data_IF_359856212461
#
_entry.id   IF_359856212461
#
_cell.length_a   1.000
_cell.length_b   1.000
_cell.length_c   1.000
_cell.angle_alpha   90.00
_cell.angle_beta   90.00
_cell.angle_gamma   90.00
#
_symmetry.space_group_name_H-M   'P 1'
#
loop_
_entity.id
_entity.type
_entity.pdbx_description
1 polymer ?
#
# COMPACT_ATOMS: atom_id res chain seq x y z
N UNK A 1 38.81 18.22 -14.26
CA UNK A 1 39.16 16.87 -14.92
C UNK A 1 38.77 16.09 -12.92
N UNK A 2 38.45 15.19 -13.49
CA UNK A 2 38.24 14.12 -12.57
C UNK A 2 37.42 14.75 -11.60
N UNK A 3 36.05 13.84 -10.76
CA UNK A 3 36.08 12.44 -10.77
C UNK A 3 34.27 12.02 -10.98
N UNK A 4 33.71 11.79 -12.46
CA UNK A 4 32.47 11.16 -12.16
C UNK A 4 32.81 9.78 -12.78
N UNK A 5 32.94 8.93 -12.45
CA UNK A 5 32.64 7.51 -12.61
C UNK A 5 32.91 6.57 -11.29
N UNK A 6 31.77 5.80 -11.04
CA UNK A 6 31.57 4.37 -10.04
C UNK A 6 30.38 4.38 -9.89
N UNK A 7 29.24 4.40 -11.03
CA UNK A 7 28.16 4.01 -10.02
C UNK A 7 27.60 2.67 -11.37
N UNK A 8 28.42 1.93 -12.28
CA UNK A 8 27.79 1.06 -13.18
C UNK A 8 28.72 0.10 -12.94
N UNK A 9 28.37 -1.31 -12.84
CA UNK A 9 29.24 -2.48 -12.86
C UNK A 9 29.21 -3.60 -11.90
N UNK A 10 28.43 -3.91 -10.89
CA UNK A 10 28.25 -5.23 -10.58
C UNK A 10 26.85 -5.66 -11.03
N UNK A 11 27.52 -6.24 -11.92
CA UNK A 11 26.03 -7.77 -12.34
C UNK A 11 25.81 -8.78 -10.94
N UNK A 12 25.24 -8.19 -9.78
CA UNK A 12 24.68 -8.95 -8.64
C UNK A 12 23.77 -9.96 -9.45
N UNK A 13 24.59 -11.15 -9.65
CA UNK A 13 23.85 -12.47 -10.16
C UNK A 13 22.88 -12.67 -9.54
N UNK A 14 21.79 -12.33 -9.10
CA UNK A 14 20.36 -13.06 -8.28
C UNK A 14 19.89 -14.10 -8.11
N UNK A 15 20.10 -14.54 -9.58
CA UNK A 15 20.03 -16.19 -9.95
C UNK A 15 20.83 -17.14 -8.65
N UNK A 16 22.11 -16.47 -8.55
CA UNK A 16 22.98 -17.88 -7.53
C UNK A 16 22.70 -17.00 -6.08
N UNK A 17 22.58 -15.99 -5.88
CA UNK A 17 22.25 -15.77 -4.26
C UNK A 17 20.70 -16.66 -3.92
N UNK A 18 19.93 -16.74 -4.46
CA UNK A 18 18.64 -17.27 -4.19
C UNK A 18 18.60 -18.63 -4.45
N UNK A 19 19.57 -19.28 -5.34
CA UNK A 19 19.45 -20.57 -5.37
C UNK A 19 20.48 -20.82 -3.95
N UNK A 20 21.24 -20.24 -3.49
CA UNK A 20 21.91 -20.49 -2.09
C UNK A 20 21.14 -20.31 -0.88
N UNK A 21 20.59 -19.56 -0.70
CA UNK A 21 19.27 -19.85 0.30
C UNK A 21 18.07 -21.33 0.38
N UNK A 22 17.70 -21.45 -0.82
CA UNK A 22 17.03 -23.30 -1.25
C UNK A 22 18.28 -24.37 -1.21
N UNK A 23 19.70 -24.18 -1.33
CA UNK A 23 20.47 -24.98 -1.55
C UNK A 23 20.65 -25.76 -0.04
N UNK A 24 20.05 -27.09 -0.36
CA UNK A 24 19.94 -27.92 1.34
C UNK A 24 21.33 -27.95 1.26
N UNK A 25 22.04 -27.50 2.79
CA UNK A 25 23.15 -27.54 3.60
C UNK A 25 23.32 -28.94 3.53
N UNK A 26 23.79 -29.38 3.19
CA UNK A 26 24.10 -30.69 3.68
C UNK A 26 24.74 -30.78 4.71
N UNK A 27 24.17 -31.66 5.82
CA UNK A 27 24.34 -31.68 7.12
C UNK A 27 25.67 -32.00 7.80
N UNK A 28 26.48 -30.55 8.00
CA UNK A 28 27.96 -30.90 8.39
C UNK A 28 27.67 -31.88 9.74
N UNK A 29 28.42 -33.12 8.68
CA UNK A 29 28.72 -34.68 9.65
C UNK A 29 29.48 -33.86 11.24
N UNK A 30 28.96 -33.20 11.67
CA UNK A 30 29.47 -33.19 13.54
C UNK A 30 29.24 -34.02 13.90
N UNK A 31 30.06 -35.60 13.90
CA UNK A 31 30.10 -36.76 14.24
C UNK A 31 31.35 -37.54 13.73
N UNK A 32 32.48 -37.30 13.73
CA UNK A 32 33.22 -38.33 13.87
C UNK A 32 33.16 -38.73 15.56
N UNK A 33 32.25 -39.59 15.82
CA UNK A 33 32.48 -40.03 16.98
C UNK A 33 32.97 -42.00 16.89
N UNK A 34 34.70 -41.83 16.85
CA UNK A 34 35.31 -42.73 17.01
C UNK A 34 34.33 -44.13 17.93
N UNK A 35 33.46 -45.06 17.52
CA UNK A 35 33.28 -46.37 18.30
C UNK A 35 34.04 -46.66 19.17
N UNK A 36 34.34 -47.06 20.37
CA UNK A 36 35.48 -48.32 21.18
C UNK A 36 34.39 -49.16 21.17
N UNK A 37 34.97 -50.17 19.76
CA UNK A 37 34.30 -51.89 20.20
C UNK A 37 34.73 -52.17 21.22
N UNK A 38 34.60 -52.06 22.98
CA UNK A 38 34.96 -53.01 23.83
C UNK A 38 33.61 -53.43 24.63
N UNK A 39 33.60 -54.91 24.23
CA UNK A 39 33.02 -55.65 25.28
C UNK A 39 31.41 -55.66 24.60
N UNK A 40 30.91 -56.86 24.20
CA UNK A 40 29.97 -57.69 23.26
C UNK A 40 28.34 -57.60 23.79
N UNK A 41 28.11 -56.66 24.19
CA UNK A 41 26.84 -56.57 24.45
C UNK A 41 25.91 -55.32 23.13
N UNK A 42 24.89 -56.15 22.45
CA UNK A 42 24.54 -55.34 21.28
C UNK A 42 23.48 -54.06 21.18
N UNK A 43 23.57 -53.27 22.06
CA UNK A 43 23.05 -52.24 22.68
C UNK A 43 24.01 -51.24 22.85
N UNK A 44 24.48 -50.71 21.64
CA UNK A 44 25.41 -49.58 21.49
C UNK A 44 24.54 -48.18 21.22
N UNK A 45 25.21 -47.11 22.18
CA UNK A 45 24.47 -45.83 21.94
C UNK A 45 24.74 -45.03 20.67
N UNK A 46 23.71 -44.85 19.34
CA UNK A 46 24.05 -44.53 18.52
C UNK A 46 23.87 -42.89 18.77
N UNK A 47 24.82 -42.26 18.57
CA UNK A 47 25.13 -40.78 18.72
C UNK A 47 24.64 -40.14 17.50
N UNK A 48 23.54 -39.56 17.80
CA UNK A 48 22.40 -38.74 16.72
C UNK A 48 22.40 -37.38 17.19
N UNK A 49 22.41 -36.34 15.72
CA UNK A 49 22.03 -35.05 16.87
C UNK A 49 20.99 -34.99 17.39
N UNK A 50 20.65 -33.76 17.95
CA UNK A 50 19.82 -33.70 18.86
C UNK A 50 18.07 -33.58 18.24
N UNK A 51 17.34 -34.61 18.36
CA UNK A 51 15.52 -34.13 17.80
C UNK A 51 15.12 -33.48 18.34
N UNK A 52 15.28 -32.97 19.52
CA UNK A 52 14.42 -32.48 20.24
C UNK A 52 13.63 -31.40 20.07
N UNK A 53 14.43 -30.36 19.63
CA UNK A 53 13.71 -29.00 19.36
C UNK A 53 13.03 -29.35 17.79
N UNK A 54 13.08 -29.96 16.74
CA UNK A 54 12.43 -30.56 15.43
C UNK A 54 10.87 -31.06 16.28
N UNK A 55 11.29 -32.10 16.95
CA UNK A 55 9.71 -32.74 17.23
C UNK A 55 9.07 -32.15 18.10
N UNK A 56 9.55 -30.85 19.10
CA UNK A 56 9.09 -30.09 19.99
C UNK A 56 8.24 -29.16 19.15
N UNK A 57 8.97 -28.50 17.88
CA UNK A 57 8.36 -27.75 17.26
C UNK A 57 7.40 -27.92 16.35
N UNK A 58 6.88 -29.52 16.00
CA UNK A 58 6.05 -29.80 15.06
C UNK A 58 5.09 -29.94 16.57
N UNK A 59 4.76 -30.45 17.35
CA UNK A 59 4.09 -30.78 18.11
C UNK A 59 2.96 -29.44 18.74
N UNK A 60 3.70 -28.41 18.98
CA UNK A 60 3.43 -27.35 19.08
C UNK A 60 2.92 -26.77 17.97
N UNK A 61 3.44 -26.79 16.95
CA UNK A 61 2.07 -26.42 15.46
C UNK A 61 0.99 -26.93 15.06
N UNK A 62 1.75 -28.30 15.31
CA UNK A 62 0.34 -29.36 15.47
C UNK A 62 -0.90 -29.16 16.02
N UNK A 63 -0.35 -28.82 17.54
CA UNK A 63 -1.16 -28.72 18.82
C UNK A 63 -2.39 -27.08 17.95
N UNK A 64 -1.42 -25.89 18.12
CA UNK A 64 -1.91 -24.80 17.59
C UNK A 64 -2.49 -24.65 16.38
N UNK A 65 -2.60 -25.25 15.13
CA UNK A 65 -2.92 -25.92 14.22
C UNK A 65 -4.76 -26.41 14.89
N UNK A 66 -4.58 -27.22 14.97
CA UNK A 66 -5.94 -27.79 15.55
C UNK A 66 -6.56 -27.78 16.45
N UNK A 67 -5.93 -27.01 17.51
CA UNK A 67 -6.80 -26.00 17.75
C UNK A 67 -7.66 -24.84 17.21
N UNK A 68 -7.68 -24.23 16.76
CA UNK A 68 -7.83 -23.38 15.58
C UNK A 68 -8.96 -24.62 14.28
N UNK A 69 -8.16 -25.65 14.16
CA UNK A 69 -9.15 -26.63 12.99
C UNK A 69 -10.17 -26.45 13.39
N UNK A 70 -10.41 -27.36 14.44
CA UNK A 70 -11.42 -28.22 15.12
C UNK A 70 -12.82 -26.95 15.16
N UNK A 71 -13.01 -25.90 15.61
CA UNK A 71 -13.69 -25.07 15.86
C UNK A 71 -14.15 -24.62 14.40
N UNK A 72 -13.37 -23.96 13.53
CA UNK A 72 -13.74 -23.26 12.48
C UNK A 72 -14.25 -24.66 11.49
N UNK A 73 -14.12 -25.95 11.32
CA UNK A 73 -14.26 -27.00 10.69
C UNK A 73 -15.95 -27.49 11.41
N UNK A 74 -16.10 -27.54 13.01
CA UNK A 74 -16.93 -27.39 13.34
C UNK A 74 -18.26 -26.50 12.90
N UNK A 75 -18.17 -25.28 12.92
CA UNK A 75 -19.03 -24.34 12.52
C UNK A 75 -18.94 -24.35 11.32
N UNK A 76 -18.45 -24.88 9.88
CA UNK A 76 -18.28 -24.88 8.56
C UNK A 76 -19.44 -26.13 8.44
N UNK A 77 -19.36 -27.33 9.22
CA UNK A 77 -20.21 -28.35 9.21
C UNK A 77 -21.46 -28.18 9.75
N UNK A 78 -21.63 -27.17 10.75
CA UNK A 78 -22.65 -26.74 11.40
C UNK A 78 -23.62 -26.29 10.15
N UNK A 79 -23.07 -25.48 9.98
CA UNK A 79 -23.57 -24.06 8.90
C UNK A 79 -23.73 -25.09 7.70
N UNK A 80 -23.67 -26.41 6.97
CA UNK A 80 -24.08 -26.69 6.06
C UNK A 80 -24.89 -27.68 6.34
N UNK A 81 -25.04 -28.76 7.55
CA UNK A 81 -26.07 -29.48 8.17
C UNK A 81 -27.49 -28.69 8.26
N UNK A 82 -27.31 -27.67 9.09
CA UNK A 82 -28.26 -27.04 9.86
C UNK A 82 -28.91 -26.11 8.50
N UNK A 83 -27.80 -24.91 7.73
CA UNK A 83 -28.84 -23.99 6.99
C UNK A 83 -29.23 -24.12 5.84
N UNK A 84 -27.70 -24.64 5.26
CA UNK A 84 -27.87 -25.39 3.83
C UNK A 84 -27.90 -23.57 3.00
N UNK A 85 -27.21 -24.92 1.76
CA UNK A 85 -27.23 -23.45 0.48
C UNK A 85 -28.74 -22.95 0.35
N UNK A 86 -28.52 -21.31 0.31
CA UNK A 86 -29.96 -20.55 -0.13
C UNK A 86 -30.24 -20.91 -1.74
N UNK A 87 -31.19 -21.48 -2.29
CA UNK A 87 -32.03 -21.39 -3.58
C UNK A 87 -31.78 -19.98 -4.25
N UNK A 88 -31.98 -19.99 -5.27
CA UNK A 88 -32.04 -18.60 -6.28
C UNK A 88 -33.28 -18.60 -6.56
N UNK A 89 -34.58 -17.55 -5.87
CA UNK A 89 -35.65 -17.34 -6.21
C UNK A 89 -35.86 -16.04 -7.06
N UNK A 90 -36.88 -15.81 -7.78
CA UNK A 90 -37.30 -14.22 -8.55
C UNK A 90 -37.26 -13.57 -6.98
N UNK A 91 -36.96 -12.47 -7.75
CA UNK A 91 -37.20 -11.17 -6.43
C UNK A 91 -38.73 -10.65 -6.32
N UNK A 92 -39.20 -10.92 -5.90
CA UNK A 92 -40.96 -10.69 -5.28
C UNK A 92 -40.90 -9.37 -5.54
N UNK A 93 -42.09 -8.80 -6.84
CA UNK A 93 -42.76 -7.87 -6.81
C UNK A 93 -43.24 -7.05 -5.64
N UNK A 94 -42.70 -5.77 -5.38
CA UNK A 94 -42.41 -4.97 -4.34
C UNK A 94 -41.28 -5.39 -3.11
N UNK A 95 -40.03 -5.97 -3.60
CA UNK A 95 -39.20 -5.94 -2.37
C UNK A 95 -37.67 -5.82 -3.15
N UNK A 96 -37.33 -4.60 -2.77
CA UNK A 96 -35.75 -4.82 -3.03
C UNK A 96 -35.05 -5.50 -2.21
N UNK A 97 -33.67 -6.72 -2.65
CA UNK A 97 -33.26 -7.27 -1.69
C UNK A 97 -32.33 -6.84 -0.91
N UNK A 98 -31.85 -6.89 0.05
CA UNK A 98 -31.00 -6.62 1.05
C UNK A 98 -29.55 -6.97 0.23
N UNK A 99 -28.19 -6.08 0.47
CA UNK A 99 -27.03 -6.67 0.24
C UNK A 99 -26.69 -8.08 0.26
N UNK A 100 -26.70 -8.83 1.47
CA UNK A 100 -26.62 -9.87 2.03
C UNK A 100 -27.20 -10.98 1.30
N UNK A 101 -28.63 -10.51 0.84
CA UNK A 101 -29.20 -12.05 0.32
C UNK A 101 -29.06 -12.76 -0.87
N UNK A 102 -28.39 -11.62 -1.69
CA UNK A 102 -27.58 -12.14 -3.08
C UNK A 102 -26.65 -13.12 -3.03
N UNK A 103 -26.33 -13.46 -1.42
CA UNK A 103 -25.21 -14.39 -1.53
C UNK A 103 -25.69 -15.63 -1.28
N UNK A 104 -25.40 -16.93 -1.64
CA UNK A 104 -25.80 -18.41 -1.52
C UNK A 104 -25.20 -18.86 -0.35
N UNK A 105 -23.91 -18.57 0.05
CA UNK A 105 -23.44 -19.07 1.51
C UNK A 105 -23.96 -18.92 2.72
N UNK A 106 -24.51 -19.71 3.87
CA UNK A 106 -25.10 -19.05 4.99
C UNK A 106 -23.41 -18.10 5.75
N UNK A 107 -22.29 -18.71 5.69
CA UNK A 107 -20.94 -17.99 6.05
C UNK A 107 -21.22 -16.69 5.10
N UNK A 108 -21.20 -16.50 4.02
CA UNK A 108 -20.59 -15.44 3.52
C UNK A 108 -21.80 -14.09 3.50
N UNK A 109 -23.49 -15.05 3.24
CA UNK A 109 -24.40 -13.95 3.98
C UNK A 109 -24.32 -13.16 5.52
N UNK A 110 -23.88 -14.42 6.77
CA UNK A 110 -23.34 -13.37 7.69
C UNK A 110 -22.16 -12.56 7.65
N UNK A 111 -21.64 -13.01 6.40
CA UNK A 111 -20.26 -12.01 6.75
C UNK A 111 -20.78 -10.44 6.19
N UNK A 112 -21.31 -10.69 4.92
CA UNK A 112 -21.59 -9.87 4.31
C UNK A 112 -22.47 -8.99 4.81
N UNK A 113 -23.06 -8.93 6.23
CA UNK A 113 -24.32 -8.59 6.70
C UNK A 113 -23.98 -7.65 8.17
N UNK A 114 -22.43 -8.65 8.84
CA UNK A 114 -21.93 -8.36 9.81
C UNK A 114 -20.51 -7.18 9.35
N UNK A 115 -19.92 -7.58 8.48
CA UNK A 115 -18.54 -7.26 7.87
C UNK A 115 -18.73 -6.21 7.20
N UNK A 116 -19.16 -6.41 5.83
CA UNK A 116 -19.01 -5.56 4.79
C UNK A 116 -19.53 -5.06 4.29
N UNK A 117 -19.30 -3.40 4.09
CA UNK A 117 -20.22 -2.49 3.33
C UNK A 117 -21.30 -2.88 2.19
N UNK A 118 -22.57 -2.51 2.56
CA UNK A 118 -23.26 -2.43 0.95
C UNK A 118 -22.10 -2.07 -0.27
N UNK A 119 -22.42 -3.19 -1.35
CA UNK A 119 -21.75 -2.34 -2.90
C UNK A 119 -22.21 -0.65 -2.97
N UNK A 120 -23.90 -0.38 -2.76
CA UNK A 120 -24.45 0.45 -3.28
C UNK A 120 -23.63 2.07 -2.53
N UNK A 121 -23.14 2.03 -1.56
CA UNK A 121 -22.94 2.51 -0.35
C UNK A 121 -21.53 2.66 -1.02
N UNK A 122 -20.25 2.30 -0.77
CA UNK A 122 -18.68 1.67 -1.68
C UNK A 122 -19.00 2.66 -3.10
N UNK A 123 -20.14 2.02 -3.98
CA UNK A 123 -20.28 2.67 -5.20
C UNK A 123 -20.58 4.41 -5.13
N UNK A 124 -21.51 4.63 -4.40
CA UNK A 124 -21.80 6.43 -4.36
C UNK A 124 -20.74 7.40 -3.74
N UNK A 125 -20.21 6.62 -2.50
CA UNK A 125 -18.70 7.26 -2.00
C UNK A 125 -17.81 7.04 -2.63
N UNK A 126 -17.56 6.12 -4.00
CA UNK A 126 -16.78 6.15 -5.15
C UNK A 126 -17.40 7.26 -5.84
N UNK A 127 -18.66 7.28 -6.67
CA UNK A 127 -18.95 8.61 -7.47
C UNK A 127 -18.58 9.78 -6.91
N UNK A 128 -18.67 10.32 -5.68
CA UNK A 128 -18.77 10.97 -4.55
C UNK A 128 -17.29 11.81 -5.04
N UNK A 129 -16.24 10.87 -4.62
CA UNK A 129 -14.72 11.28 -4.50
C UNK A 129 -14.71 11.46 -5.75
N UNK A 130 -14.70 10.93 -7.00
CA UNK A 130 -14.52 11.62 -8.44
C UNK A 130 -14.80 12.77 -8.66
N UNK A 131 -16.10 12.78 -8.30
CA UNK A 131 -16.78 14.23 -8.86
C UNK A 131 -16.26 15.47 -8.20
N UNK A 132 -15.77 15.22 -6.46
CA UNK A 132 -14.91 16.36 -6.00
C UNK A 132 -13.35 16.40 -6.61
N UNK A 133 -12.88 15.17 -6.82
CA UNK A 133 -11.66 15.46 -7.73
C UNK A 133 -12.00 15.83 -9.00
N UNK A 134 -13.17 15.99 -9.40
CA UNK A 134 -13.02 16.38 -10.63
C UNK A 134 -13.12 18.22 -10.81
N UNK A 135 -14.04 18.57 -10.25
CA UNK A 135 -14.34 19.92 -9.30
C UNK A 135 -12.82 20.70 -9.26
N UNK A 136 -12.49 20.07 -8.00
CA UNK A 136 -10.92 20.28 -8.11
C UNK A 136 -10.24 20.84 -9.21
N UNK A 137 -10.20 19.63 -9.81
CA UNK A 137 -8.97 19.17 -11.06
C UNK A 137 -9.85 21.06 -12.00
N UNK A 138 -10.71 20.98 -12.14
CA UNK A 138 -11.84 21.92 -12.95
C UNK A 138 -11.18 23.54 -12.35
N UNK A 139 -11.70 23.77 -11.26
CA UNK A 139 -11.09 24.86 -10.72
C UNK A 139 -9.94 25.65 -10.69
N UNK A 140 -8.82 24.69 -10.19
CA UNK A 140 -7.18 24.68 -10.65
C UNK A 140 -6.89 24.58 -12.32
N UNK A 141 -7.49 24.36 -12.95
CA UNK A 141 -7.00 25.01 -14.33
C UNK A 141 -7.62 26.16 -14.85
N UNK A 142 -9.02 26.06 -13.96
CA UNK A 142 -9.86 27.76 -13.89
C UNK A 142 -8.68 28.93 -14.01
N UNK A 143 -7.96 28.65 -12.36
CA UNK A 143 -7.33 29.58 -11.39
C UNK A 143 -6.04 30.15 -12.45
N UNK A 144 -5.84 28.78 -13.13
CA UNK A 144 -4.27 28.33 -13.72
C UNK A 144 -4.64 29.65 -15.29
N UNK A 145 -5.69 29.57 -15.96
CA UNK A 145 -5.65 30.09 -16.95
C UNK A 145 -5.89 31.58 -16.32
N UNK A 146 -6.95 32.15 -15.40
CA UNK A 146 -7.27 33.05 -15.13
C UNK A 146 -5.45 34.39 -15.00
N UNK A 147 -4.79 33.41 -13.72
CA UNK A 147 -3.32 33.85 -13.17
C UNK A 147 -2.90 34.18 -15.02
N UNK A 148 -2.93 33.24 -15.74
CA UNK A 148 -2.04 33.24 -17.43
C UNK A 148 -2.47 34.63 -18.14
N UNK A 149 -4.04 34.90 -17.81
CA UNK A 149 -4.48 36.45 -18.50
C UNK A 149 -4.01 37.27 -17.87
N UNK A 150 -4.20 37.50 -16.59
CA UNK A 150 -3.50 38.23 -15.65
C UNK A 150 -2.00 38.53 -16.01
N UNK A 151 -1.59 37.92 -15.82
CA UNK A 151 -0.20 38.07 -16.60
C UNK A 151 -0.03 38.69 -18.03
N UNK A 152 -0.87 38.29 -19.42
CA UNK A 152 -0.51 38.75 -20.66
C UNK A 152 -1.37 40.25 -20.75
N UNK A 153 -2.66 40.40 -19.54
CA UNK A 153 -3.28 41.43 -19.76
C UNK A 153 -2.29 43.18 -18.87
N UNK A 154 -2.38 42.39 -17.96
CA UNK A 154 -1.79 43.37 -16.70
C UNK A 154 -2.65 44.75 -16.39
N UNK A 155 -3.90 43.84 -16.55
CA UNK A 155 -5.38 45.19 -16.62
C UNK A 155 -5.31 45.61 -15.10
N UNK A 156 -5.63 44.06 -14.59
CA UNK A 156 -6.30 43.57 -13.26
C UNK A 156 -5.27 44.29 -12.02
N UNK A 157 -5.40 44.49 -11.07
CA UNK A 157 -5.14 45.12 -9.53
C UNK A 157 -5.37 43.47 -8.45
N UNK A 158 -4.44 42.47 -9.18
CA UNK A 158 -4.53 41.43 -8.90
C UNK A 158 -3.84 41.40 -7.33
N UNK A 159 -3.61 39.87 -6.86
CA UNK A 159 -2.87 39.84 -5.25
C UNK A 159 -1.66 39.92 -5.41
N UNK A 160 -1.20 40.86 -6.49
CA UNK A 160 0.40 41.11 -6.47
C UNK A 160 0.64 42.76 -7.21
N UNK A 161 -0.59 43.22 -6.87
CA UNK A 161 -0.19 44.44 -7.24
C UNK A 161 0.29 45.46 -6.18
N UNK A 162 1.23 46.18 -6.57
CA UNK A 162 1.78 47.55 -5.32
C UNK A 162 1.06 48.61 -5.94
N UNK A 163 0.41 49.23 -4.97
CA UNK A 163 -0.09 50.42 -5.51
C UNK A 163 1.22 51.65 -5.53
N UNK A 164 0.87 51.87 -6.67
CA UNK A 164 2.40 52.87 -7.25
C UNK A 164 1.49 54.53 -6.41
N UNK A 165 1.40 55.26 -5.78
CA UNK A 165 1.44 56.53 -5.17
C UNK A 165 1.71 57.32 -6.35
N UNK A 166 0.80 58.13 -7.36
CA UNK A 166 1.36 58.86 -8.48
C UNK A 166 1.96 60.50 -7.70
N UNK A 167 1.95 60.71 -6.30
CA UNK A 167 3.04 61.58 -5.77
C UNK A 167 4.10 61.57 -5.62
N UNK A 168 5.07 60.59 -5.64
CA UNK A 168 6.06 59.98 -5.15
C UNK A 168 6.79 59.55 -7.17
N UNK A 169 5.93 59.10 -7.82
CA UNK A 169 6.50 59.39 -8.98
C UNK A 169 6.44 60.22 -10.20
N UNK A 170 5.72 61.54 -9.74
CA UNK A 170 5.75 62.82 -10.18
C UNK A 170 6.95 63.57 -9.59
N UNK A 171 7.24 63.43 -8.01
CA UNK A 171 8.21 64.07 -7.71
C UNK A 171 9.87 63.77 -8.48
N UNK A 172 9.43 62.43 -8.81
CA UNK A 172 11.03 61.82 -9.21
C UNK A 172 11.03 62.15 -10.67
N UNK A 173 9.98 62.53 -11.70
CA UNK A 173 9.63 63.12 -12.95
C UNK A 173 11.02 64.37 -12.43
N UNK A 174 10.09 65.38 -11.89
CA UNK A 174 10.94 66.14 -11.72
C UNK A 174 11.90 66.69 -11.65
N UNK A 175 12.98 65.53 -10.50
CA UNK A 175 14.03 65.70 -10.05
C UNK A 175 14.99 65.36 -11.39
N UNK A 176 14.61 64.16 -12.04
CA UNK A 176 15.32 63.76 -13.16
C UNK A 176 15.41 64.99 -14.44
N UNK A 177 14.38 65.33 -14.66
CA UNK A 177 14.47 66.78 -15.33
C UNK A 177 15.06 67.68 -14.62
N UNK A 178 15.43 68.39 -13.66
CA UNK A 178 16.17 69.11 -13.06
C UNK A 178 17.77 68.58 -13.18
N UNK A 179 17.74 67.51 -13.18
CA UNK A 179 19.39 67.01 -13.60
C UNK A 179 19.33 66.22 -14.83
N UNK A 180 18.97 66.63 -15.80
CA UNK A 180 18.54 66.48 -16.84
C UNK A 180 18.97 67.86 -17.69
N UNK A 181 17.93 69.15 -17.25
CA UNK A 181 18.64 70.36 -17.57
C UNK A 181 20.00 70.83 -17.41
N UNK A 182 20.52 70.47 -15.72
CA UNK A 182 21.48 70.73 -15.76
C UNK A 182 22.90 70.02 -16.10
N UNK A 183 22.48 68.71 -16.84
CA UNK A 183 23.68 68.29 -17.81
C UNK A 183 23.97 68.26 -18.83
N UNK A 184 22.50 69.33 -19.62
CA UNK A 184 22.90 69.77 -21.07
C UNK A 184 23.17 70.48 -21.37
N UNK A 185 23.59 71.37 -20.19
CA UNK A 185 23.42 73.09 -20.06
C UNK A 185 25.16 73.86 -20.17
N UNK A 186 26.10 72.76 -20.82
CA UNK A 186 27.46 72.78 -20.87
C UNK A 186 27.44 73.27 -22.22
#
# INVERSE_FOLDING_TARGET
MVVFSRIIGSKINAANTFSRLFAKKEPVKNGLIQLRQMSGHEDHMIVRPSRFQWDKFKDLLHYYVMVGLIPVTAIILYSNIFVGPATLTEIPENYEPKHWEYHRHPITRFLARYWYNPPQQEYEKMCHALYEENEKAQMRLLDRKVKAKMAELQDYDAYYYIPVTAKYLRYQKKITKYQEDNLLGD
#
